data_IF_830050503894
#
_entry.id   IF_830050503894
#
_cell.length_a   1.000
_cell.length_b   1.000
_cell.length_c   1.000
_cell.angle_alpha   90.00
_cell.angle_beta   90.00
_cell.angle_gamma   90.00
#
_symmetry.space_group_name_H-M   'P 1'
#
loop_
_entity.id
_entity.type
_entity.pdbx_description
1 polymer ?
#
# COMPACT_ATOMS: atom_id res chain seq x y z
N UNK A 1 12.19 40.83 -30.08
CA UNK A 1 13.45 40.01 -30.04
C UNK A 1 12.97 39.89 -28.61
N UNK A 2 12.58 39.04 -27.66
CA UNK A 2 13.11 38.59 -26.48
C UNK A 2 12.53 36.92 -26.93
N UNK A 3 13.44 35.89 -27.04
CA UNK A 3 13.10 34.42 -27.19
C UNK A 3 13.49 34.64 -25.42
N UNK A 4 12.19 33.71 -25.07
CA UNK A 4 11.76 33.01 -23.67
C UNK A 4 12.07 31.71 -24.13
N UNK A 5 13.40 31.08 -23.37
CA UNK A 5 13.48 29.95 -23.07
C UNK A 5 13.13 28.83 -22.69
N UNK A 6 12.61 27.74 -23.98
CA UNK A 6 13.15 26.30 -23.60
C UNK A 6 13.64 25.92 -22.30
N UNK A 7 13.43 25.28 -21.22
CA UNK A 7 14.14 24.19 -20.17
C UNK A 7 13.85 24.78 -18.84
N UNK A 8 13.84 23.25 -18.02
CA UNK A 8 13.10 22.95 -16.70
C UNK A 8 11.76 23.07 -16.93
N UNK A 9 10.81 21.95 -16.88
CA UNK A 9 11.11 20.84 -15.11
C UNK A 9 11.37 19.10 -15.66
N UNK A 10 12.42 18.64 -16.04
CA UNK A 10 11.93 17.33 -15.92
C UNK A 10 12.80 16.67 -14.45
N UNK A 11 11.36 16.09 -13.79
CA UNK A 11 11.74 15.26 -12.79
C UNK A 11 10.16 15.84 -11.76
N UNK A 12 9.42 13.98 -12.00
CA UNK A 12 8.41 14.21 -10.86
C UNK A 12 7.25 14.41 -11.50
N UNK A 13 6.69 13.33 -12.21
CA UNK A 13 5.05 13.34 -11.44
C UNK A 13 4.89 13.54 -9.83
N UNK A 14 4.39 14.91 -9.45
CA UNK A 14 3.87 14.71 -8.61
C UNK A 14 2.84 13.43 -8.34
N UNK A 15 3.08 12.56 -7.49
CA UNK A 15 2.17 11.66 -7.38
C UNK A 15 0.90 12.26 -7.72
N UNK A 16 -0.26 11.40 -8.52
CA UNK A 16 -1.50 11.70 -8.46
C UNK A 16 -2.24 11.09 -7.31
N UNK A 17 -2.06 12.12 -6.22
CA UNK A 17 -2.81 11.40 -4.95
C UNK A 17 -3.75 11.75 -5.01
N UNK A 18 -4.94 10.88 -5.89
CA UNK A 18 -6.33 11.03 -6.21
C UNK A 18 -7.09 11.65 -4.64
N UNK A 19 -7.15 12.86 -4.25
CA UNK A 19 -8.33 13.31 -2.92
C UNK A 19 -9.00 12.31 -2.46
N UNK A 20 -9.48 11.33 -3.01
CA UNK A 20 -10.81 10.53 -2.83
C UNK A 20 -9.74 9.26 -2.56
N UNK A 21 -8.78 9.29 -2.11
CA UNK A 21 -7.92 7.71 -2.23
C UNK A 21 -8.04 7.69 -0.71
N UNK A 22 -7.96 6.63 0.26
CA UNK A 22 -8.48 6.65 1.72
C UNK A 22 -6.53 6.61 1.54
N UNK A 23 -6.57 7.35 2.75
CA UNK A 23 -4.44 7.19 3.75
C UNK A 23 -3.84 6.05 3.92
N UNK A 24 -5.05 5.52 4.41
CA UNK A 24 -5.57 3.80 5.48
C UNK A 24 -6.54 3.35 5.22
N UNK A 25 -6.34 2.01 4.91
CA UNK A 25 -7.22 0.77 4.82
C UNK A 25 -6.96 -0.23 6.06
N UNK A 26 -8.17 -0.74 6.32
CA UNK A 26 -8.28 -1.86 7.46
C UNK A 26 -8.00 -2.93 6.58
N UNK A 27 -6.96 -4.38 7.38
CA UNK A 27 -6.75 -5.47 6.89
C UNK A 27 -8.43 -6.31 6.78
N UNK A 28 -8.86 -6.80 5.78
CA UNK A 28 -10.22 -7.77 5.60
C UNK A 28 -10.12 -8.46 6.42
N UNK A 29 -11.86 -8.62 7.06
CA UNK A 29 -12.16 -9.51 7.81
C UNK A 29 -12.12 -11.40 7.14
N UNK A 30 -11.66 -11.68 8.23
CA UNK A 30 -11.76 -13.11 7.15
C UNK A 30 -12.98 -13.69 6.45
N UNK A 31 -12.38 -14.24 5.36
CA UNK A 31 -13.64 -14.49 4.06
C UNK A 31 -14.00 -13.63 3.41
N UNK A 32 -13.44 -12.02 3.43
CA UNK A 32 -13.76 -11.03 2.77
C UNK A 32 -12.80 -10.33 2.07
N UNK A 33 -12.92 -10.34 0.26
CA UNK A 33 -11.71 -9.60 -0.03
C UNK A 33 -11.78 -7.69 0.57
N UNK A 34 -10.23 -7.98 -0.25
CA UNK A 34 -10.20 -6.52 0.16
C UNK A 34 -11.14 -5.52 -1.40
N UNK A 35 -12.02 -4.50 -0.43
CA UNK A 35 -13.08 -3.78 -1.50
C UNK A 35 -12.07 -3.21 -2.43
N UNK A 36 -10.67 -2.46 -2.38
CA UNK A 36 -10.07 -1.85 -3.63
C UNK A 36 -9.03 -2.78 -4.19
N UNK A 37 -8.53 -3.53 -3.87
CA UNK A 37 -7.65 -4.44 -5.00
C UNK A 37 -8.49 -6.05 -5.15
N UNK A 38 -9.56 -6.62 -4.79
CA UNK A 38 -9.99 -7.59 -4.74
C UNK A 38 -9.38 -9.26 -4.10
N UNK A 39 -7.84 -8.35 -3.51
CA UNK A 39 -7.09 -9.25 -2.79
C UNK A 39 -7.52 -10.42 -1.88
N UNK A 40 -7.64 -11.48 -1.37
CA UNK A 40 -7.88 -11.71 -0.19
C UNK A 40 -7.20 -12.02 0.90
N UNK A 41 -7.83 -11.73 1.98
CA UNK A 41 -7.41 -11.43 3.47
C UNK A 41 -5.70 -12.46 3.41
N UNK A 42 -6.38 -13.57 3.39
CA UNK A 42 -4.51 -14.24 3.30
C UNK A 42 -3.30 -13.90 2.31
N UNK A 43 -3.58 -13.34 1.22
CA UNK A 43 -2.78 -12.46 0.43
C UNK A 43 -2.18 -11.07 0.89
N UNK A 44 -3.34 -10.44 1.53
CA UNK A 44 -2.94 -8.73 1.96
C UNK A 44 -2.23 -9.54 3.62
N UNK A 45 -2.74 -10.38 3.97
CA UNK A 45 -2.24 -10.59 5.44
C UNK A 45 -0.30 -10.81 5.28
N UNK A 46 0.05 -11.94 4.06
CA UNK A 46 1.13 -12.25 3.52
C UNK A 46 1.88 -10.81 3.54
N UNK A 47 1.55 -9.76 2.90
CA UNK A 47 2.11 -8.40 2.38
C UNK A 47 2.35 -7.68 3.95
N UNK A 48 1.67 -7.78 4.80
CA UNK A 48 1.34 -6.45 5.28
C UNK A 48 1.93 -7.00 6.75
N UNK A 49 2.12 -8.77 7.69
CA UNK A 49 2.10 -9.04 9.05
C UNK A 49 3.52 -9.73 8.40
N UNK A 50 4.43 -9.42 9.56
CA UNK A 50 6.02 -10.00 9.89
C UNK A 50 5.76 -11.39 9.53
N UNK A 51 6.05 -11.85 8.67
CA UNK A 51 6.10 -13.70 8.98
C UNK A 51 7.46 -14.50 8.30
N UNK A 52 7.13 -15.88 8.31
CA UNK A 52 8.51 -16.45 7.54
C UNK A 52 8.69 -16.46 6.04
N UNK A 53 7.38 -16.11 5.45
CA UNK A 53 7.28 -16.27 4.04
C UNK A 53 7.78 -14.93 3.83
N UNK A 54 8.01 -13.64 4.02
CA UNK A 54 8.33 -12.31 3.99
C UNK A 54 9.93 -12.10 4.48
N UNK A 55 10.49 -13.36 5.04
CA UNK A 55 11.61 -13.03 5.98
C UNK A 55 11.32 -12.00 6.99
N UNK A 56 10.23 -11.94 7.50
CA UNK A 56 10.12 -10.90 8.83
C UNK A 56 10.12 -9.06 8.73
N UNK A 57 10.33 -9.10 7.02
CA UNK A 57 10.72 -7.97 6.62
C UNK A 57 8.60 -7.83 5.39
N UNK A 58 8.02 -7.37 6.11
CA UNK A 58 6.53 -7.25 5.27
C UNK A 58 6.84 -6.34 4.31
N UNK A 59 6.57 -6.58 2.73
CA UNK A 59 6.90 -5.83 1.81
C UNK A 59 6.08 -4.21 1.64
N UNK A 60 4.94 -4.41 2.46
CA UNK A 60 3.42 -3.30 2.72
C UNK A 60 4.03 -2.94 4.22
N UNK A 61 3.78 -1.45 4.42
CA UNK A 61 3.72 -0.60 5.41
C UNK A 61 2.53 -0.99 6.26
N UNK A 62 2.54 -1.01 7.24
CA UNK A 62 1.38 -1.22 8.34
C UNK A 62 1.83 -0.74 9.62
N UNK A 63 0.35 -0.95 10.12
CA UNK A 63 0.34 -0.38 11.67
C UNK A 63 -0.57 -0.87 12.68
N UNK A 64 -0.23 -1.56 13.90
CA UNK A 64 -1.49 -2.55 14.47
C UNK A 64 -2.04 -1.16 15.34
N UNK A 65 -3.03 -1.34 15.39
CA UNK A 65 -3.73 -0.21 16.57
C UNK A 65 -4.90 -1.81 17.39
N UNK A 66 -4.40 -1.24 18.80
CA UNK A 66 -5.79 -2.33 19.75
C UNK A 66 -5.30 -1.24 20.91
N UNK A 67 -5.95 -2.05 21.93
CA UNK A 67 -5.66 -1.64 23.33
C UNK A 67 -4.62 -1.98 23.66
N UNK A 68 -3.97 -0.93 24.91
CA UNK A 68 -3.17 -1.85 25.69
C UNK A 68 -2.88 -3.09 26.33
N UNK A 69 -1.97 -4.02 26.31
CA UNK A 69 -1.74 -5.39 26.45
C UNK A 69 -3.35 -6.28 26.55
N UNK A 70 -2.74 -7.85 26.02
CA UNK A 70 -3.42 -8.74 25.89
C UNK A 70 -5.11 -8.69 25.22
N UNK A 71 -5.79 -7.37 24.98
CA UNK A 71 -7.45 -7.56 25.02
C UNK A 71 -7.27 -7.93 23.25
N UNK A 72 -8.44 -8.68 23.11
CA UNK A 72 -9.07 -8.98 21.46
C UNK A 72 -9.19 -7.84 21.15
N UNK A 73 -8.81 -7.79 20.10
CA UNK A 73 -9.23 -6.67 19.15
C UNK A 73 -8.62 -5.99 18.14
N UNK A 74 -7.24 -6.30 18.27
CA UNK A 74 -6.06 -5.40 17.03
C UNK A 74 -6.67 -5.48 16.23
N UNK A 75 -6.60 -4.24 15.25
CA UNK A 75 -7.15 -4.19 13.70
C UNK A 75 -5.92 -3.73 13.02
N UNK A 76 -5.06 -4.35 12.04
CA UNK A 76 -4.34 -3.69 10.87
C UNK A 76 -5.01 -2.68 10.24
N UNK A 77 -3.74 -1.75 10.32
CA UNK A 77 -4.25 -0.81 9.22
C UNK A 77 -3.10 -0.52 8.42
N UNK A 78 -3.39 -0.77 6.87
CA UNK A 78 -2.51 -0.51 5.82
C UNK A 78 -2.58 0.59 5.29
N UNK A 79 -1.17 0.89 4.96
CA UNK A 79 -0.95 2.17 3.76
C UNK A 79 -1.13 1.85 2.68
N UNK A 80 -2.39 2.34 1.93
CA UNK A 80 -2.46 2.55 1.08
C UNK A 80 -1.39 2.53 -0.07
N UNK A 81 -0.80 3.65 0.08
CA UNK A 81 0.11 4.34 -1.13
C UNK A 81 1.34 3.54 -1.09
N UNK A 82 1.88 2.44 -0.11
CA UNK A 82 2.53 1.51 -0.05
C UNK A 82 1.50 0.30 -1.00
N UNK A 83 0.93 0.38 -0.43
CA UNK A 83 0.13 -1.00 -1.17
C UNK A 83 -0.01 -0.85 -2.79
N UNK A 84 -0.31 0.04 -3.27
CA UNK A 84 -0.82 0.59 -4.30
C UNK A 84 0.62 0.59 -5.23
N UNK A 85 1.53 1.51 -4.59
CA UNK A 85 3.83 1.31 -5.31
C UNK A 85 3.70 -0.31 -5.19
N UNK A 86 3.89 -1.13 -4.18
CA UNK A 86 4.18 -2.80 -4.36
C UNK A 86 3.36 -3.48 -5.49
N UNK A 87 2.01 -3.15 -5.65
CA UNK A 87 0.66 -4.07 -7.13
C UNK A 87 1.55 -3.19 -8.43
N UNK A 88 1.75 -1.86 -8.46
CA UNK A 88 2.96 -1.67 -9.59
C UNK A 88 3.71 -1.96 -10.08
N UNK A 89 4.99 -2.02 -8.95
CA UNK A 89 6.20 -2.54 -9.49
C UNK A 89 5.79 -4.19 -9.63
N UNK A 90 5.06 -5.17 -9.23
CA UNK A 90 4.94 -6.37 -9.47
C UNK A 90 4.25 -6.37 -10.96
N UNK A 91 3.01 -5.37 -11.05
CA UNK A 91 2.66 -5.33 -12.83
C UNK A 91 3.70 -5.36 -13.70
N UNK A 92 4.48 -4.27 -13.30
CA UNK A 92 5.52 -3.43 -14.40
C UNK A 92 6.77 -5.00 -14.48
N UNK A 93 6.97 -6.18 -13.25
CA UNK A 93 8.02 -7.40 -13.08
C UNK A 93 7.62 -8.09 -13.71
N UNK A 94 5.65 -8.73 -13.56
CA UNK A 94 4.79 -9.63 -14.18
C UNK A 94 4.13 -9.21 -15.62
N UNK A 95 4.81 -7.96 -16.54
CA UNK A 95 4.25 -8.06 -17.56
C UNK A 95 5.48 -8.63 -18.87
N UNK A 96 5.09 -9.84 -18.42
CA UNK A 96 6.02 -10.83 -19.10
C UNK A 96 4.43 -11.85 -19.61
#
# INVERSE_FOLDING_TARGET
MRTYDTKYERGREASRVNQNDPKLIRLPKQGVPCEWTGLSRAKMAQLVVPSKENEFSPPVRSVSLGPDKDSKGWTRLIYFDSLMQFLDSKIEKGGK
#
